data_IF_926221107245
#
_entry.id   IF_926221107245
#
_cell.length_a   1.000
_cell.length_b   1.000
_cell.length_c   1.000
_cell.angle_alpha   90.00
_cell.angle_beta   90.00
_cell.angle_gamma   90.00
#
_symmetry.space_group_name_H-M   'P 1'
#
loop_
_entity.id
_entity.type
_entity.pdbx_description
1 polymer ?
#
# COMPACT_ATOMS: atom_id res chain seq x y z
N UNK A 1 23.55 -20.28 8.27
CA UNK A 1 22.81 -19.17 7.93
C UNK A 1 21.60 -19.42 7.13
N UNK A 2 19.93 -19.15 7.97
CA UNK A 2 19.11 -19.52 7.26
C UNK A 2 18.60 -18.90 6.35
N UNK A 3 18.00 -19.60 5.18
CA UNK A 3 17.63 -18.90 3.90
C UNK A 3 16.37 -19.08 4.12
N UNK A 4 15.66 -17.85 4.37
CA UNK A 4 13.90 -17.65 4.05
C UNK A 4 13.10 -16.85 2.54
N UNK A 5 12.57 -17.84 1.59
CA UNK A 5 11.75 -17.08 0.79
C UNK A 5 10.48 -17.00 1.22
N UNK A 6 10.28 -15.76 0.58
CA UNK A 6 8.94 -15.07 0.69
C UNK A 6 8.29 -14.66 -0.49
N UNK A 7 7.45 -15.26 -0.86
CA UNK A 7 6.64 -14.52 -1.62
C UNK A 7 5.35 -14.04 -1.53
N UNK A 8 5.09 -12.34 -2.15
CA UNK A 8 4.15 -11.80 -2.40
C UNK A 8 4.60 -11.16 -3.36
N UNK A 9 3.49 -11.57 -4.37
CA UNK A 9 3.24 -10.82 -5.84
C UNK A 9 1.91 -10.03 -6.12
N UNK A 10 1.02 -9.37 -4.89
CA UNK A 10 0.00 -8.67 -4.97
C UNK A 10 0.21 -7.29 -5.24
N UNK A 11 -0.95 -6.55 -4.93
CA UNK A 11 -0.47 -5.40 -5.49
C UNK A 11 0.67 -4.25 -4.64
N UNK A 12 0.25 -2.90 -4.96
CA UNK A 12 1.61 -2.35 -3.99
C UNK A 12 1.13 -1.92 -2.85
N UNK A 13 0.00 -2.03 -2.38
CA UNK A 13 -0.67 -1.81 -0.58
C UNK A 13 -0.20 -3.06 -0.04
N UNK A 14 -0.75 -4.58 -0.78
CA UNK A 14 -0.85 -5.57 -0.12
C UNK A 14 1.13 -6.10 0.05
N UNK A 15 1.95 -5.45 -0.66
CA UNK A 15 3.63 -5.35 -0.62
C UNK A 15 4.11 -4.84 0.63
N UNK A 16 3.16 -3.58 0.50
CA UNK A 16 3.69 -2.94 2.17
C UNK A 16 2.86 -3.26 3.08
N UNK A 17 1.86 -4.14 3.27
CA UNK A 17 1.32 -5.02 4.21
C UNK A 17 1.74 -5.92 4.97
N UNK A 18 2.86 -6.56 4.25
CA UNK A 18 3.79 -8.13 3.76
C UNK A 18 4.97 -7.32 4.88
N UNK A 19 5.30 -6.07 4.82
CA UNK A 19 6.34 -5.80 5.50
C UNK A 19 7.17 -5.61 6.65
N UNK A 20 5.65 -5.71 7.55
CA UNK A 20 6.19 -6.22 9.22
C UNK A 20 6.38 -7.96 9.10
N UNK A 21 5.93 -8.52 8.35
CA UNK A 21 6.04 -9.91 8.05
C UNK A 21 7.96 -10.35 7.78
N UNK A 22 8.59 -9.37 7.08
CA UNK A 22 9.63 -9.10 6.32
C UNK A 22 10.76 -8.63 7.82
N UNK A 23 10.10 -7.82 8.88
CA UNK A 23 10.76 -7.58 9.70
C UNK A 23 10.85 -8.24 10.98
N UNK A 24 9.46 -9.35 11.05
CA UNK A 24 9.54 -10.44 12.06
C UNK A 24 10.72 -11.22 11.80
N UNK A 25 10.93 -11.69 10.63
CA UNK A 25 11.77 -12.93 10.17
C UNK A 25 13.21 -12.41 10.37
N UNK A 26 13.51 -10.99 10.22
CA UNK A 26 14.81 -10.17 10.29
C UNK A 26 15.07 -10.49 12.22
N UNK A 27 13.46 -10.10 12.80
CA UNK A 27 14.11 -9.48 14.67
C UNK A 27 14.28 -11.67 14.95
N UNK A 28 13.48 -12.30 14.36
CA UNK A 28 13.75 -13.98 14.76
C UNK A 28 15.01 -14.28 14.70
N UNK A 29 14.96 -14.02 13.26
CA UNK A 29 16.68 -14.84 12.64
C UNK A 29 17.28 -13.90 11.79
N UNK A 30 18.09 -12.96 12.93
CA UNK A 30 19.11 -11.95 12.40
C UNK A 30 19.90 -12.61 11.23
N UNK A 31 20.51 -13.38 11.46
CA UNK A 31 21.64 -13.78 10.46
C UNK A 31 20.96 -14.27 9.15
N UNK A 32 19.64 -14.58 9.16
CA UNK A 32 19.08 -15.32 7.72
C UNK A 32 19.25 -14.22 6.34
N UNK A 33 19.11 -15.16 5.49
CA UNK A 33 18.98 -14.50 4.20
C UNK A 33 17.66 -14.03 3.57
N UNK A 34 16.63 -13.59 3.73
CA UNK A 34 15.25 -13.16 3.35
C UNK A 34 15.43 -12.60 1.72
N UNK A 35 14.97 -13.82 1.03
CA UNK A 35 14.81 -13.50 -0.27
C UNK A 35 13.59 -13.45 -0.52
N UNK A 36 13.15 -11.97 -1.16
CA UNK A 36 11.49 -11.87 -1.56
C UNK A 36 11.29 -12.02 -2.91
N UNK A 37 9.95 -12.52 -3.50
CA UNK A 37 10.03 -12.54 -5.11
C UNK A 37 8.89 -11.68 -4.57
N UNK A 38 8.70 -10.82 -5.52
CA UNK A 38 7.21 -9.32 -5.84
C UNK A 38 7.09 -9.26 -7.54
N UNK A 39 6.62 -8.61 -8.04
CA UNK A 39 6.15 -8.01 -9.24
C UNK A 39 7.12 -7.12 -9.23
N UNK A 40 7.41 -6.41 -10.58
CA UNK A 40 7.86 -5.64 -10.88
C UNK A 40 7.38 -4.56 -10.59
N UNK A 41 6.42 -3.93 -10.90
CA UNK A 41 5.65 -3.07 -9.68
C UNK A 41 6.10 -2.58 -8.55
N UNK A 42 5.97 -3.74 -7.66
CA UNK A 42 6.95 -3.49 -6.52
C UNK A 42 8.13 -3.29 -5.79
N UNK A 43 9.13 -2.82 -6.83
CA UNK A 43 10.55 -2.75 -7.25
C UNK A 43 10.57 -1.70 -6.03
N UNK A 44 10.07 -0.23 -6.29
CA UNK A 44 10.54 0.69 -5.44
C UNK A 44 10.14 0.85 -3.73
N UNK A 45 9.38 -0.25 -3.31
CA UNK A 45 9.06 -0.64 -2.22
C UNK A 45 10.21 -1.12 -1.66
N UNK A 46 11.05 -2.13 -2.22
CA UNK A 46 11.68 -3.28 -1.49
C UNK A 46 12.96 -3.58 -2.28
N UNK A 47 13.71 -2.75 -3.35
CA UNK A 47 14.76 -2.39 -4.11
C UNK A 47 15.55 -1.67 -2.64
N UNK A 48 16.95 -2.31 -2.02
CA UNK A 48 17.82 -1.75 -0.76
C UNK A 48 16.53 -1.54 0.61
N UNK A 49 15.67 -2.50 0.47
CA UNK A 49 14.41 -2.50 1.48
C UNK A 49 15.49 -3.40 2.84
N UNK A 50 15.47 -2.54 4.15
CA UNK A 50 15.89 -2.90 5.21
C UNK A 50 15.86 -4.94 6.32
N UNK A 51 15.12 -5.22 5.39
CA UNK A 51 14.66 -6.52 5.69
C UNK A 51 14.60 -7.75 4.22
N UNK A 52 15.24 -7.37 3.78
CA UNK A 52 15.13 -7.74 2.18
C UNK A 52 16.69 -7.79 1.64
N UNK A 53 17.06 -8.96 1.46
CA UNK A 53 18.75 -9.27 1.32
C UNK A 53 18.75 -9.65 -0.21
N UNK A 54 18.24 -10.33 -0.41
CA UNK A 54 17.88 -10.78 -2.16
C UNK A 54 16.04 -10.14 -3.15
N UNK A 55 16.29 -9.43 -3.67
CA UNK A 55 14.62 -9.29 -4.33
C UNK A 55 15.15 -9.66 -6.02
N UNK A 56 13.61 -10.74 -5.94
CA UNK A 56 13.56 -11.39 -7.19
C UNK A 56 12.22 -10.96 -7.92
N UNK A 57 11.90 -10.37 -9.20
CA UNK A 57 11.01 -9.93 -10.02
C UNK A 57 10.32 -10.72 -10.56
N UNK A 58 9.43 -10.67 -10.62
CA UNK A 58 9.14 -12.13 -11.38
C UNK A 58 7.39 -11.06 -12.04
N UNK A 59 6.89 -11.33 -12.86
CA UNK A 59 5.78 -11.43 -13.75
C UNK A 59 5.45 -12.87 -14.70
N UNK A 60 4.22 -12.81 -14.61
CA UNK A 60 3.50 -13.91 -15.27
C UNK A 60 4.42 -13.90 -17.11
N UNK A 61 4.74 -14.63 -17.37
CA UNK A 61 5.66 -14.99 -18.89
C UNK A 61 7.18 -15.27 -18.99
N UNK A 62 7.81 -14.33 -17.40
CA UNK A 62 8.93 -14.90 -17.58
C UNK A 62 9.77 -16.14 -16.82
N UNK A 63 10.76 -16.21 -17.54
CA UNK A 63 11.59 -17.96 -17.06
C UNK A 63 11.32 -18.04 -15.57
N UNK A 64 11.47 -19.13 -14.96
CA UNK A 64 11.31 -19.54 -13.96
C UNK A 64 12.86 -20.14 -13.48
N UNK A 65 13.71 -20.62 -14.23
CA UNK A 65 14.53 -21.02 -13.81
C UNK A 65 15.76 -20.42 -13.05
N UNK A 66 15.89 -18.63 -13.45
CA UNK A 66 16.84 -18.18 -12.23
C UNK A 66 16.36 -18.01 -10.94
N UNK A 67 14.72 -17.68 -10.57
CA UNK A 67 14.17 -17.98 -9.63
C UNK A 67 14.07 -19.13 -8.69
N UNK A 68 14.28 -20.49 -9.62
CA UNK A 68 14.00 -21.51 -9.04
C UNK A 68 15.52 -21.83 -8.66
N UNK A 69 16.86 -21.30 -9.11
CA UNK A 69 18.13 -21.31 -9.08
C UNK A 69 18.28 -20.59 -7.98
N UNK A 70 17.99 -19.28 -7.50
CA UNK A 70 18.54 -18.57 -6.33
C UNK A 70 17.60 -18.81 -5.34
N UNK A 71 15.92 -19.51 -5.19
CA UNK A 71 15.93 -20.20 -3.96
C UNK A 71 15.92 -21.80 -3.60
N UNK A 72 16.70 -22.20 -4.68
CA UNK A 72 17.21 -23.78 -4.52
C UNK A 72 17.35 -24.52 -2.86
N UNK A 73 17.26 -25.24 -2.85
CA UNK A 73 16.76 -25.62 -1.05
C UNK A 73 16.98 -24.97 0.20
N UNK A 74 16.33 -23.65 0.02
CA UNK A 74 16.14 -22.51 1.25
C UNK A 74 15.65 -22.88 2.35
N UNK A 75 15.62 -23.04 3.62
CA UNK A 75 15.18 -23.20 4.53
C UNK A 75 13.63 -23.34 4.87
N UNK A 76 12.78 -22.69 4.17
CA UNK A 76 11.30 -22.04 4.53
C UNK A 76 11.20 -21.12 3.22
N UNK A 77 9.60 -21.91 3.21
CA UNK A 77 8.98 -20.68 2.10
C UNK A 77 7.67 -20.32 3.05
N UNK A 78 7.75 -18.92 2.84
CA UNK A 78 6.33 -17.96 3.92
C UNK A 78 5.58 -17.28 2.00
N UNK A 79 4.63 -18.38 1.77
CA UNK A 79 3.48 -17.53 0.43
C UNK A 79 2.78 -16.25 1.20
N UNK A 80 2.46 -15.42 1.35
CA UNK A 80 1.40 -14.47 1.23
C UNK A 80 0.70 -13.92 0.49
N UNK A 81 0.94 -14.30 -0.82
CA UNK A 81 0.08 -14.31 -1.90
C UNK A 81 -0.99 -15.64 -2.07
N UNK A 82 -2.02 -15.24 -3.06
CA UNK A 82 -3.05 -16.60 -3.30
C UNK A 82 -2.54 -17.07 -4.74
N UNK A 83 -1.31 -16.72 -5.43
CA UNK A 83 -0.80 -17.18 -6.32
C UNK A 83 -0.19 -18.82 -6.50
N UNK A 84 -0.85 -19.30 -6.91
CA UNK A 84 -0.14 -21.56 -7.20
C UNK A 84 1.24 -21.04 -7.36
N UNK A 85 1.40 -20.03 -8.27
CA UNK A 85 2.91 -20.13 -9.10
C UNK A 85 3.67 -20.20 -7.83
N UNK A 86 3.55 -18.65 -6.60
CA UNK A 86 4.59 -18.95 -5.58
C UNK A 86 4.49 -19.76 -5.11
N UNK A 87 4.09 -20.65 -4.50
CA UNK A 87 4.17 -22.53 -4.10
C UNK A 87 4.83 -23.47 -4.57
N UNK A 88 4.37 -23.46 -6.01
CA UNK A 88 4.94 -24.39 -6.96
C UNK A 88 6.27 -23.99 -7.49
N UNK A 89 6.91 -23.24 -7.28
CA UNK A 89 8.49 -22.01 -7.27
C UNK A 89 8.99 -22.76 -6.20
N UNK A 90 8.59 -22.55 -4.93
CA UNK A 90 8.92 -23.07 -3.72
C UNK A 90 9.30 -24.76 -3.48
N UNK A 91 8.13 -25.34 -4.28
CA UNK A 91 7.88 -27.19 -4.59
C UNK A 91 9.32 -27.00 -5.60
N UNK A 92 9.36 -26.87 -6.72
CA UNK A 92 10.05 -27.31 -7.85
C UNK A 92 11.67 -27.04 -6.74
N UNK A 93 11.60 -26.02 -6.64
CA UNK A 93 13.12 -25.20 -5.76
C UNK A 93 13.53 -26.72 -4.50
N UNK A 94 12.67 -27.40 -3.74
CA UNK A 94 12.99 -28.42 -3.07
C UNK A 94 13.27 -27.80 -1.62
N UNK A 95 11.92 -26.56 -1.42
CA UNK A 95 12.50 -26.23 -0.30
C UNK A 95 10.80 -26.94 0.63
N UNK A 96 11.72 -27.35 1.49
CA UNK A 96 10.92 -28.57 2.67
C UNK A 96 9.59 -27.89 3.11
N UNK A 97 9.66 -27.11 4.09
CA UNK A 97 8.58 -26.09 4.49
C UNK A 97 8.16 -25.39 4.02
N UNK A 98 6.97 -25.47 3.55
CA UNK A 98 6.58 -24.05 2.79
C UNK A 98 4.79 -24.18 3.35
N UNK A 99 5.00 -22.76 3.93
CA UNK A 99 3.84 -22.43 4.49
C UNK A 99 2.75 -21.01 3.61
N UNK A 100 1.77 -21.37 3.67
CA UNK A 100 1.05 -19.96 3.21
C UNK A 100 -0.66 -20.26 3.49
N UNK A 101 -0.92 -19.10 3.19
CA UNK A 101 -2.59 -18.91 3.31
C UNK A 101 -3.28 -19.88 2.73
N UNK A 102 -4.25 -20.45 3.59
CA UNK A 102 -5.32 -21.93 2.88
C UNK A 102 -6.30 -21.31 1.33
N UNK A 103 -5.83 -21.94 0.43
CA UNK A 103 -6.75 -21.80 -0.54
C UNK A 103 -6.68 -22.81 -1.49
N UNK A 104 -7.85 -22.92 -2.59
CA UNK A 104 -8.42 -24.01 -3.08
C UNK A 104 -7.03 -24.29 -4.21
N UNK A 105 -6.25 -23.20 -4.54
CA UNK A 105 -5.25 -22.71 -5.76
C UNK A 105 -3.72 -23.83 -5.37
N UNK A 106 -3.73 -23.44 -3.50
CA UNK A 106 -2.60 -23.54 -2.72
C UNK A 106 -1.96 -24.69 -3.06
N UNK A 107 -1.60 -26.13 -4.07
CA UNK A 107 -1.93 -27.27 -3.80
C UNK A 107 -0.11 -27.74 -3.36
N UNK A 108 0.45 -26.51 -3.37
CA UNK A 108 2.46 -26.97 -3.28
C UNK A 108 2.41 -26.96 -1.66
N UNK A 109 1.57 -26.37 -1.29
CA UNK A 109 2.14 -25.91 0.89
C UNK A 109 2.26 -27.15 1.48
N UNK A 110 3.38 -27.21 2.53
CA UNK A 110 3.37 -28.19 3.14
C UNK A 110 2.12 -27.90 4.58
N UNK A 111 1.93 -26.38 4.81
CA UNK A 111 1.35 -26.20 6.09
C UNK A 111 0.27 -25.16 5.67
N UNK A 112 -0.83 -25.12 5.80
CA UNK A 112 -1.83 -24.46 5.59
C UNK A 112 -2.14 -23.42 7.09
N UNK A 113 -1.90 -22.11 6.72
CA UNK A 113 -2.91 -21.73 7.58
C UNK A 113 -4.53 -21.00 7.64
N UNK A 114 -5.33 -21.59 7.84
CA UNK A 114 -6.77 -21.63 7.96
C UNK A 114 -7.04 -19.60 8.14
N UNK A 115 -6.87 -18.92 7.39
CA UNK A 115 -7.25 -17.59 7.48
C UNK A 115 -8.15 -17.18 5.99
N UNK A 116 -9.61 -17.74 6.20
CA UNK A 116 -10.49 -16.87 5.59
C UNK A 116 -9.78 -15.32 5.36
N UNK A 117 -9.87 -15.04 4.00
CA UNK A 117 -10.11 -13.28 3.84
C UNK A 117 -11.35 -12.69 4.79
N UNK A 118 -10.98 -12.43 6.07
CA UNK A 118 -12.02 -12.13 6.89
C UNK A 118 -12.02 -10.39 7.02
N UNK A 119 -12.58 -9.90 6.35
CA UNK A 119 -12.43 -8.74 6.37
C UNK A 119 -12.54 -7.57 7.34
N UNK A 120 -12.55 -8.38 8.86
CA UNK A 120 -12.56 -7.66 10.16
C UNK A 120 -11.44 -8.08 10.31
N UNK A 121 -10.16 -8.47 9.75
CA UNK A 121 -9.07 -8.70 10.58
C UNK A 121 -8.33 -7.80 9.56
N UNK A 122 -7.06 -7.23 10.19
CA UNK A 122 -6.20 -6.09 10.18
C UNK A 122 -5.03 -7.19 8.67
N UNK A 123 -5.05 -6.63 7.44
CA UNK A 123 -4.33 -7.30 6.48
C UNK A 123 -2.30 -7.47 7.19
N UNK A 124 -2.09 -7.15 7.60
CA UNK A 124 -0.72 -7.15 8.13
C UNK A 124 -1.04 -8.17 9.22
N UNK A 125 -1.78 -8.46 9.96
CA UNK A 125 -2.25 -9.68 10.86
C UNK A 125 -1.89 -11.00 10.18
N UNK A 126 -2.75 -11.14 8.86
CA UNK A 126 -3.34 -11.65 7.96
C UNK A 126 -1.69 -12.81 7.58
N UNK A 127 -0.69 -11.32 6.65
CA UNK A 127 0.53 -12.02 6.53
C UNK A 127 1.32 -12.24 7.56
N UNK A 128 1.46 -12.01 8.79
CA UNK A 128 2.31 -12.28 10.45
C UNK A 128 1.34 -14.00 10.74
N UNK A 129 0.26 -14.21 10.63
CA UNK A 129 -0.36 -15.21 10.71
C UNK A 129 0.39 -16.53 10.19
N UNK A 130 0.68 -16.68 8.75
CA UNK A 130 1.63 -17.31 7.98
C UNK A 130 2.95 -17.45 8.46
N UNK A 131 3.49 -15.99 8.69
CA UNK A 131 4.99 -16.32 9.39
C UNK A 131 4.86 -16.96 11.47
N UNK A 132 3.94 -16.69 12.18
CA UNK A 132 3.81 -17.36 13.03
C UNK A 132 3.54 -18.98 12.92
N UNK A 133 2.75 -19.28 11.92
CA UNK A 133 2.76 -20.49 11.92
C UNK A 133 4.01 -21.53 12.03
N UNK A 134 5.58 -20.31 12.10
CA UNK A 134 6.97 -21.27 11.59
C UNK A 134 7.54 -20.83 13.06
N UNK A 135 7.01 -20.21 13.91
CA UNK A 135 7.49 -20.01 15.03
C UNK A 135 8.29 -18.27 14.98
N UNK A 136 7.85 -17.43 14.02
CA UNK A 136 8.85 -16.30 13.62
C UNK A 136 7.53 -15.01 13.93
N UNK A 137 7.71 -14.02 14.84
CA UNK A 137 6.45 -13.17 15.19
C UNK A 137 7.12 -11.47 15.24
N UNK A 138 5.86 -10.68 15.51
CA UNK A 138 6.63 -9.45 16.09
C UNK A 138 5.70 -8.42 16.42
N UNK A 139 5.74 -7.92 17.67
CA UNK A 139 4.48 -6.30 17.68
C UNK A 139 4.69 -5.43 17.01
N UNK A 140 5.42 -5.26 16.00
CA UNK A 140 5.83 -3.70 15.77
C UNK A 140 5.02 -3.99 13.59
N UNK A 141 3.64 -3.37 13.86
CA UNK A 141 2.88 -3.79 12.61
C UNK A 141 3.32 -2.22 11.69
N UNK A 142 3.92 -1.52 12.28
CA UNK A 142 3.88 -0.38 11.35
C UNK A 142 4.97 -0.87 9.63
N UNK A 143 4.19 -0.16 9.08
CA UNK A 143 4.92 -0.77 7.25
C UNK A 143 6.10 0.02 7.25
N UNK A 144 7.18 -0.95 6.51
CA UNK A 144 8.36 0.17 6.22
C UNK A 144 8.67 0.28 4.50
N UNK A 145 8.97 0.81 3.88
CA UNK A 145 9.40 1.38 2.51
C UNK A 145 11.14 1.45 2.56
N UNK A 146 11.39 0.99 1.44
CA UNK A 146 12.76 1.14 1.08
C UNK A 146 13.08 2.70 1.07
N UNK A 147 14.44 3.17 1.32
CA UNK A 147 14.65 4.54 1.28
C UNK A 147 14.66 5.06 0.75
N UNK A 148 14.17 6.34 0.58
CA UNK A 148 14.58 7.08 -0.83
C UNK A 148 15.50 7.83 -0.83
N UNK A 149 16.30 8.13 -1.78
CA UNK A 149 17.54 7.75 -2.68
C UNK A 149 18.01 9.48 -2.76
N UNK A 150 19.04 9.42 -2.51
CA UNK A 150 19.60 11.30 -2.56
C UNK A 150 18.85 12.07 -3.86
N UNK A 151 19.05 11.68 -5.10
CA UNK A 151 18.65 11.59 -6.58
C UNK A 151 17.21 11.83 -6.55
N UNK A 152 16.84 10.74 -5.52
CA UNK A 152 14.73 10.89 -5.85
C UNK A 152 14.68 12.29 -5.43
N UNK A 153 15.23 12.13 -4.05
CA UNK A 153 14.72 13.45 -2.74
C UNK A 153 15.39 14.81 -3.57
N UNK A 154 16.08 14.84 -4.08
CA UNK A 154 16.81 16.09 -5.20
C UNK A 154 15.62 16.03 -6.50
N UNK A 155 15.19 14.81 -7.20
CA UNK A 155 14.49 15.30 -8.34
C UNK A 155 13.05 15.81 -7.60
N UNK A 156 12.45 15.23 -6.26
CA UNK A 156 10.88 15.63 -5.73
C UNK A 156 11.28 17.05 -5.58
N UNK A 157 12.36 17.45 -4.93
CA UNK A 157 12.65 19.37 -4.69
C UNK A 157 13.03 20.03 -6.22
N UNK A 158 12.86 19.50 -7.01
CA UNK A 158 13.34 20.29 -8.20
C UNK A 158 11.73 20.27 -8.62
N UNK A 159 10.85 19.65 -8.62
CA UNK A 159 10.00 19.68 -8.69
C UNK A 159 9.05 20.42 -8.14
N UNK A 160 9.73 20.62 -7.24
CA UNK A 160 8.83 21.66 -6.00
C UNK A 160 8.67 23.35 -6.48
N UNK A 161 10.20 23.24 -6.74
CA UNK A 161 10.93 24.57 -7.49
C UNK A 161 10.35 25.01 -8.20
N UNK A 162 9.91 23.91 -9.54
CA UNK A 162 9.49 24.47 -10.66
C UNK A 162 8.25 24.62 -10.41
N UNK A 163 7.51 24.03 -9.33
CA UNK A 163 6.17 24.82 -8.80
C UNK A 163 5.50 25.77 -8.25
N UNK A 164 6.94 26.61 -8.21
CA UNK A 164 6.89 27.73 -6.86
C UNK A 164 6.52 27.35 -5.58
N UNK A 165 6.89 26.25 -5.28
CA UNK A 165 6.47 25.59 -4.11
C UNK A 165 7.93 26.15 -3.13
N UNK A 166 7.62 26.87 -1.87
CA UNK A 166 8.62 26.89 -1.15
C UNK A 166 8.62 25.88 0.21
N UNK A 167 9.12 25.05 0.86
CA UNK A 167 8.61 23.93 1.77
C UNK A 167 8.60 24.88 3.35
N UNK A 168 9.53 26.07 3.07
CA UNK A 168 9.92 27.18 4.44
C UNK A 168 8.76 28.15 4.16
N UNK A 169 7.63 28.27 3.68
CA UNK A 169 6.72 29.35 3.43
C UNK A 169 5.20 28.73 3.57
N UNK A 170 5.00 27.24 2.68
CA UNK A 170 3.98 26.95 2.45
C UNK A 170 3.22 25.65 3.33
N UNK A 171 2.62 25.25 3.84
CA UNK A 171 2.09 24.27 4.01
C UNK A 171 0.95 23.09 3.25
N UNK A 172 1.60 21.98 2.71
CA UNK A 172 1.59 21.03 1.65
C UNK A 172 0.12 20.12 2.02
N UNK A 173 -0.98 20.12 1.60
CA UNK A 173 -1.89 19.29 1.81
C UNK A 173 -1.39 18.52 0.51
N UNK A 174 -1.45 16.62 0.32
CA UNK A 174 -1.68 15.55 -0.36
C UNK A 174 -2.97 15.38 -0.79
N UNK A 175 -3.72 15.04 -1.50
CA UNK A 175 -4.54 14.06 -2.63
C UNK A 175 -4.28 13.06 -3.31
N UNK A 176 -4.79 12.42 -3.16
CA UNK A 176 -5.15 11.14 -3.93
C UNK A 176 -6.38 10.48 -4.44
N UNK A 177 -7.26 11.05 -5.75
CA UNK A 177 -8.89 11.01 -6.13
C UNK A 177 -9.14 9.67 -6.39
N UNK A 178 -7.79 9.17 -7.22
CA UNK A 178 -7.90 7.98 -7.44
C UNK A 178 -7.49 6.63 -7.31
N UNK A 179 -8.31 5.43 -7.84
CA UNK A 179 -7.60 4.28 -7.47
C UNK A 179 -7.81 3.56 -8.58
N UNK A 180 -7.49 2.07 -8.91
CA UNK A 180 -7.53 1.40 -9.65
C UNK A 180 -8.46 0.50 -9.92
N UNK A 181 -9.51 1.35 -9.23
CA UNK A 181 -11.06 0.84 -9.05
C UNK A 181 -12.30 1.92 -9.12
N UNK A 182 -12.50 2.44 -10.01
CA UNK A 182 -13.53 3.99 -9.94
C UNK A 182 -14.70 3.90 -8.84
N UNK A 183 -14.88 2.61 -8.62
CA UNK A 183 -16.01 1.98 -7.39
C UNK A 183 -15.58 3.09 -5.84
N UNK A 184 -13.86 3.01 -5.57
CA UNK A 184 -13.52 3.39 -4.65
C UNK A 184 -13.30 4.52 -4.45
N UNK A 185 -13.25 5.55 -5.99
CA UNK A 185 -13.25 7.02 -6.47
C UNK A 185 -14.34 7.92 -5.33
N UNK A 186 -13.95 8.77 -4.51
CA UNK A 186 -14.80 9.80 -4.11
C UNK A 186 -15.22 10.55 -5.25
N UNK A 187 -16.25 11.40 -5.76
CA UNK A 187 -16.47 12.20 -6.64
C UNK A 187 -15.74 13.42 -6.86
N UNK A 188 -15.16 14.03 -8.21
CA UNK A 188 -14.30 14.63 -8.29
C UNK A 188 -15.13 15.91 -8.05
N UNK A 189 -16.09 16.87 -7.98
CA UNK A 189 -16.91 17.74 -7.61
C UNK A 189 -16.48 17.90 -6.14
N UNK A 190 -16.39 16.56 -5.01
CA UNK A 190 -16.33 16.53 -4.30
C UNK A 190 -15.33 17.01 -3.98
N UNK A 191 -13.96 16.66 -4.11
CA UNK A 191 -12.52 16.43 -4.61
C UNK A 191 -12.22 18.44 -4.41
N UNK A 192 -12.99 18.93 -5.78
CA UNK A 192 -12.88 20.10 -5.85
C UNK A 192 -13.38 20.94 -4.26
N UNK A 193 -14.46 20.95 -4.05
CA UNK A 193 -14.78 21.79 -2.83
C UNK A 193 -14.22 21.09 -1.85
N UNK A 194 -13.36 20.26 -1.26
CA UNK A 194 -11.81 20.19 -0.50
C UNK A 194 -10.73 20.97 -0.89
N UNK A 195 -10.67 20.74 -1.97
CA UNK A 195 -9.11 21.67 -3.15
C UNK A 195 -9.50 23.47 -2.44
N UNK A 196 -10.52 23.80 -2.78
CA UNK A 196 -11.57 25.19 -2.81
C UNK A 196 -11.37 25.45 -1.14
N UNK A 197 -11.64 24.44 -0.36
CA UNK A 197 -11.88 24.73 1.63
C UNK A 197 -10.37 24.79 1.77
N UNK A 198 -9.25 24.20 1.13
CA UNK A 198 -8.02 23.82 1.90
C UNK A 198 -7.16 24.91 0.88
N UNK A 199 -7.33 25.49 0.06
CA UNK A 199 -6.53 26.95 -0.56
C UNK A 199 -7.05 27.98 0.18
N UNK A 200 -8.38 28.39 0.62
CA UNK A 200 -9.16 29.11 1.44
C UNK A 200 -8.49 29.29 2.52
N UNK A 201 -7.82 28.18 3.05
CA UNK A 201 -7.24 28.08 4.73
C UNK A 201 -5.61 27.79 4.56
N UNK A 202 -5.30 28.90 3.25
CA UNK A 202 -3.63 28.85 2.72
C UNK A 202 -2.67 27.68 2.98
N UNK A 203 -3.55 26.65 2.72
CA UNK A 203 -2.66 24.69 1.83
C UNK A 203 -2.56 25.03 0.45
N UNK A 204 -1.36 24.54 0.18
CA UNK A 204 -0.70 24.48 -0.62
C UNK A 204 -1.54 23.36 -1.40
N UNK A 205 -2.54 22.61 -2.15
CA UNK A 205 -2.80 21.33 -2.41
C UNK A 205 -1.79 20.61 -3.77
N UNK A 206 -1.26 19.27 -3.08
CA UNK A 206 -0.48 18.43 -4.38
C UNK A 206 -1.14 17.21 -4.80
N UNK A 207 -1.48 17.25 -6.22
CA UNK A 207 -2.18 15.87 -6.41
C UNK A 207 -0.93 15.03 -6.86
N UNK A 208 -1.64 13.84 -6.29
CA UNK A 208 -0.75 12.46 -6.59
C UNK A 208 -1.54 11.23 -7.13
N UNK A 209 -0.78 10.74 -7.81
CA UNK A 209 -1.12 9.45 -8.18
C UNK A 209 -0.48 8.46 -9.67
N UNK A 210 -0.79 7.46 -10.00
CA UNK A 210 -0.37 7.04 -11.28
C UNK A 210 -0.78 7.67 -12.47
N UNK A 211 0.26 7.78 -13.17
CA UNK A 211 0.54 8.17 -15.00
C UNK A 211 -1.22 7.72 -15.74
N UNK A 212 -1.74 6.88 -15.25
CA UNK A 212 -3.19 6.46 -15.72
C UNK A 212 -4.22 7.22 -15.61
N UNK A 213 -4.11 8.26 -14.28
CA UNK A 213 -5.09 8.82 -13.77
C UNK A 213 -4.42 10.76 -14.38
N UNK A 214 -3.46 10.62 -15.33
CA UNK A 214 -2.98 12.39 -15.28
C UNK A 214 -4.17 12.92 -16.26
N UNK A 215 -4.81 12.28 -17.17
CA UNK A 215 -5.74 13.24 -17.93
C UNK A 215 -6.95 13.51 -17.18
N UNK A 216 -7.23 12.60 -16.45
CA UNK A 216 -8.36 12.92 -15.09
C UNK A 216 -8.30 14.70 -14.25
N UNK A 217 -6.82 14.29 -13.65
CA UNK A 217 -6.76 15.03 -12.68
C UNK A 217 -6.58 16.45 -13.68
N UNK A 218 -6.31 16.88 -14.94
CA UNK A 218 -6.51 17.95 -15.53
C UNK A 218 -7.23 18.66 -15.26
N UNK A 219 -8.52 18.59 -14.87
CA UNK A 219 -9.64 19.41 -14.39
C UNK A 219 -9.61 19.98 -12.90
N UNK A 220 -9.13 19.39 -12.13
CA UNK A 220 -8.63 20.02 -10.71
C UNK A 220 -7.94 21.67 -10.71
N UNK A 221 -8.58 22.72 -10.42
CA UNK A 221 -8.29 24.01 -10.72
C UNK A 221 -7.47 24.12 -9.61
N UNK A 222 -6.92 25.15 -9.15
CA UNK A 222 -5.93 25.25 -7.90
C UNK A 222 -5.28 24.69 -6.82
N UNK A 223 -4.92 23.50 -7.75
CA UNK A 223 -4.02 22.55 -7.20
C UNK A 223 -2.66 22.18 -8.26
N UNK A 224 -1.68 21.93 -7.67
CA UNK A 224 -0.46 21.82 -8.31
C UNK A 224 -0.18 20.17 -8.50
N UNK A 225 -0.69 19.68 -10.20
CA UNK A 225 -0.79 18.47 -10.64
C UNK A 225 0.61 17.65 -10.64
N UNK A 226 0.89 17.02 -9.66
CA UNK A 226 2.16 15.93 -9.77
C UNK A 226 1.91 14.37 -10.36
N UNK A 227 0.38 14.03 -10.98
CA UNK A 227 0.37 12.53 -11.58
C UNK A 227 1.11 12.21 -12.20
N UNK A 228 2.27 11.02 -12.14
CA UNK A 228 2.82 10.41 -12.97
C UNK A 228 4.24 10.74 -13.05
N UNK A 229 4.36 12.22 -12.49
CA UNK A 229 5.67 13.07 -12.25
C UNK A 229 6.93 12.24 -11.35
N UNK A 230 6.23 11.34 -10.75
CA UNK A 230 6.85 10.44 -8.83
C UNK A 230 7.30 9.54 -9.20
N UNK A 231 8.31 8.74 -8.41
CA UNK A 231 8.00 6.66 -8.86
C UNK A 231 7.34 7.13 -6.73
N UNK A 232 7.80 5.85 -6.85
CA UNK A 232 6.62 5.25 -5.68
C UNK A 232 7.70 6.48 -3.98
N UNK A 233 9.06 6.04 -4.19
CA UNK A 233 10.08 6.76 -3.00
C UNK A 233 9.82 7.70 -3.45
N UNK A 234 10.10 8.77 -4.32
CA UNK A 234 9.72 9.71 -4.53
C UNK A 234 8.45 10.26 -3.90
N UNK A 235 6.91 9.63 -4.36
CA UNK A 235 5.60 9.84 -4.16
C UNK A 235 5.68 9.75 -2.40
N UNK A 236 6.22 9.34 -1.89
CA UNK A 236 6.54 8.85 -0.24
C UNK A 236 7.15 9.80 0.61
N UNK A 237 8.44 10.16 -0.30
CA UNK A 237 9.25 11.46 0.34
C UNK A 237 8.56 12.53 0.25
N UNK A 238 7.87 13.24 -0.58
CA UNK A 238 6.87 14.33 -1.04
C UNK A 238 5.55 14.07 0.12
N UNK A 239 4.83 13.11 0.34
CA UNK A 239 3.96 12.84 1.92
C UNK A 239 4.85 13.33 2.83
N UNK A 240 5.76 12.84 3.04
CA UNK A 240 6.59 12.60 4.19
C UNK A 240 7.50 14.06 5.05
N UNK A 241 6.67 15.26 3.70
CA UNK A 241 6.83 16.73 3.74
C UNK A 241 5.48 17.38 3.96
N UNK A 242 4.31 16.72 3.99
CA UNK A 242 2.99 17.07 3.97
C UNK A 242 2.22 17.45 4.78
N UNK A 243 1.74 18.40 5.49
CA UNK A 243 0.86 18.38 6.88
C UNK A 243 -0.38 17.02 6.94
N UNK A 244 -0.79 16.64 5.42
CA UNK A 244 -1.84 16.01 5.57
C UNK A 244 -1.94 15.03 4.07
N UNK A 245 -2.40 14.07 4.13
CA UNK A 245 -2.78 12.91 3.05
C UNK A 245 -4.32 13.16 3.04
N UNK A 246 -5.40 13.25 2.00
CA UNK A 246 -6.77 12.78 1.75
C UNK A 246 -6.83 11.89 0.91
N UNK A 247 -6.78 10.95 0.97
CA UNK A 247 -6.90 9.81 -0.12
C UNK A 247 -8.19 8.88 0.48
N UNK A 248 -8.59 7.72 -0.78
CA UNK A 248 -9.36 6.58 -0.79
C UNK A 248 -8.70 5.17 -0.42
N UNK A 249 -9.36 4.45 -0.48
CA UNK A 249 -8.50 3.05 -0.38
C UNK A 249 -7.84 2.80 -1.46
N UNK A 250 -6.56 3.38 -1.38
CA UNK A 250 -5.48 3.73 -2.44
C UNK A 250 -3.84 3.31 -1.71
N UNK A 251 -3.25 2.64 -2.71
CA UNK A 251 -1.78 2.50 -2.15
C UNK A 251 -1.15 3.50 -1.90
N UNK A 252 -1.18 4.55 -2.43
CA UNK A 252 -1.09 6.32 -1.39
C UNK A 252 -1.14 6.41 -0.26
N UNK A 253 -2.38 5.63 0.61
CA UNK A 253 -2.36 5.49 2.08
C UNK A 253 -1.57 4.36 2.51
N UNK A 254 -1.10 3.59 1.79
CA UNK A 254 -0.28 2.82 2.78
C UNK A 254 1.42 3.13 2.29
N UNK A 255 1.43 4.30 1.33
CA UNK A 255 2.39 4.91 1.31
C UNK A 255 3.22 5.82 2.41
N UNK A 256 1.93 6.76 2.51
CA UNK A 256 1.86 7.36 4.06
C UNK A 256 1.94 7.10 5.05
N UNK A 257 1.11 5.89 4.73
CA UNK A 257 1.26 4.69 6.34
C UNK A 257 2.77 4.93 6.90
N UNK A 258 3.99 4.71 5.80
CA UNK A 258 5.00 4.38 6.36
C UNK A 258 5.92 5.39 6.83
N UNK A 259 5.53 6.98 6.80
CA UNK A 259 5.55 7.94 7.29
C UNK A 259 4.81 8.30 8.38
N UNK A 260 5.12 9.34 9.20
CA UNK A 260 4.31 9.74 10.46
C UNK A 260 3.05 11.06 9.73
N UNK A 261 3.18 11.06 8.52
CA UNK A 261 2.47 12.29 8.10
C UNK A 261 0.59 11.90 8.25
N UNK A 262 -0.51 12.57 9.24
CA UNK A 262 -1.79 12.43 9.58
C UNK A 262 -2.29 11.96 7.95
N UNK A 263 -3.57 11.55 8.49
CA UNK A 263 -4.35 10.68 6.99
C UNK A 263 -5.41 10.85 7.35
N UNK A 264 -6.37 11.04 6.43
CA UNK A 264 -8.01 11.45 6.33
C UNK A 264 -7.93 10.08 5.44
N UNK A 265 -9.00 8.83 5.57
CA UNK A 265 -8.91 7.86 4.82
C UNK A 265 -10.74 7.93 4.48
N UNK A 266 -10.93 7.82 2.92
CA UNK A 266 -12.55 7.83 2.76
C UNK A 266 -12.87 5.99 2.39
N UNK A 267 -12.83 5.77 3.23
CA UNK A 267 -13.66 3.98 2.88
C UNK A 267 -15.34 4.22 2.08
N UNK A 268 -15.13 3.56 0.95
CA UNK A 268 -16.74 3.27 0.44
C UNK A 268 -16.61 1.49 0.58
N UNK A 269 -16.68 1.03 -0.57
CA UNK A 269 -17.00 -0.80 -0.85
C UNK A 269 -15.74 -1.82 -0.20
N UNK A 270 -14.94 -1.19 0.18
CA UNK A 270 -13.68 -1.30 1.19
C UNK A 270 -13.82 -1.88 2.67
N UNK A 271 -13.18 -2.39 3.57
CA UNK A 271 -13.40 -2.87 5.02
C UNK A 271 -12.30 -1.73 5.53
N UNK A 272 -12.36 -0.32 6.05
CA UNK A 272 -11.41 -0.13 6.89
C UNK A 272 -10.50 -1.00 8.03
N UNK A 273 -11.72 -2.18 8.89
CA UNK A 273 -10.89 -3.19 9.66
C UNK A 273 -9.85 -3.56 8.95
N UNK A 274 -9.81 -3.79 7.60
CA UNK A 274 -9.30 -4.72 6.99
C UNK A 274 -7.98 -4.17 6.66
N UNK A 275 -8.19 -2.73 5.96
CA UNK A 275 -7.06 -2.15 4.81
C UNK A 275 -6.65 -0.56 5.63
N UNK A 276 -7.45 -0.32 6.57
CA UNK A 276 -6.66 1.61 7.40
C UNK A 276 -5.58 1.10 7.81
N UNK A 277 -4.55 2.21 7.65
CA UNK A 277 -3.73 1.96 8.70
C UNK A 277 -4.21 1.84 10.17
N UNK A 278 -3.51 1.70 11.29
CA UNK A 278 -3.41 1.57 12.77
C UNK A 278 -2.99 3.08 13.23
N UNK A 279 -2.27 3.72 12.64
CA UNK A 279 -1.68 4.71 12.94
C UNK A 279 -1.76 6.15 12.22
N UNK A 280 -1.97 7.25 12.75
CA UNK A 280 -2.40 8.90 12.16
C UNK A 280 -3.09 8.59 11.24
N UNK A 281 -4.17 8.01 10.94
CA UNK A 281 -5.16 7.45 9.77
C UNK A 281 -6.76 7.36 10.86
N UNK A 282 -7.44 8.81 10.23
CA UNK A 282 -8.58 8.74 10.52
C UNK A 282 -9.44 8.51 9.49
N UNK A 283 -10.63 7.60 9.84
CA UNK A 283 -11.63 7.00 8.88
C UNK A 283 -12.49 8.12 8.22
N UNK A 284 -13.37 8.08 7.28
CA UNK A 284 -14.35 8.85 7.10
C UNK A 284 -15.15 7.60 6.38
N UNK A 285 -16.53 6.74 6.83
CA UNK A 285 -17.33 5.43 6.41
C UNK A 285 -18.66 6.01 6.59
N UNK A 286 -19.18 5.26 5.77
CA UNK A 286 -20.91 5.07 5.81
C UNK A 286 -20.74 3.72 5.84
N UNK A 287 -22.07 3.14 6.89
CA UNK A 287 -22.65 1.92 7.06
C UNK A 287 -23.77 1.77 6.55
N UNK A 288 -23.49 0.93 5.35
CA UNK A 288 -24.25 0.71 4.48
C UNK A 288 -24.91 -0.52 4.28
N UNK A 289 -25.49 -1.42 4.29
CA UNK A 289 -26.07 -3.17 4.25
C UNK A 289 -24.93 -3.74 3.24
N UNK A 290 -24.66 -3.17 2.29
CA UNK A 290 -24.37 -3.43 0.89
C UNK A 290 -22.45 -3.44 1.25
N UNK A 291 -21.51 -2.76 2.07
CA UNK A 291 -20.57 -2.18 2.25
C UNK A 291 -20.25 -2.76 3.67
N UNK A 292 -18.74 -3.63 3.68
CA UNK A 292 -18.16 -3.55 2.57
C UNK A 292 -18.58 -4.65 1.25
N UNK A 293 -17.96 -3.96 0.25
CA UNK A 293 -18.75 -5.30 -1.07
C UNK A 293 -17.81 -5.95 -2.27
N UNK A 294 -16.33 -4.80 -1.90
CA UNK A 294 -15.33 -4.96 -3.01
C UNK A 294 -14.45 -6.49 -2.85
N UNK A 295 -14.53 -6.93 -1.91
CA UNK A 295 -14.02 -8.27 -1.93
C UNK A 295 -15.06 -9.47 -2.56
N UNK A 296 -16.40 -9.32 -2.72
CA UNK A 296 -17.45 -10.24 -3.02
C UNK A 296 -17.38 -10.00 -4.26
N UNK A 297 -16.83 -9.36 -5.36
CA UNK A 297 -16.92 -9.31 -6.98
C UNK A 297 -18.31 -9.17 -7.18
N UNK A 298 -19.28 -8.59 -6.48
CA UNK A 298 -20.55 -7.97 -6.69
C UNK A 298 -20.62 -6.77 -7.54
N UNK A 299 -21.13 -6.46 -8.63
CA UNK A 299 -21.34 -4.95 -9.21
C UNK A 299 -22.41 -4.38 -8.32
N UNK A 300 -21.96 -2.88 -7.74
CA UNK A 300 -22.32 -1.68 -7.13
C UNK A 300 -23.99 -1.43 -7.84
N UNK A 301 -25.32 -1.61 -7.38
CA UNK A 301 -26.18 -1.68 -7.72
C UNK A 301 -26.56 -0.30 -7.56
N UNK A 302 -25.85 0.26 -6.21
CA UNK A 302 -26.40 1.57 -5.54
C UNK A 302 -25.45 2.53 -6.32
N UNK A 303 -25.05 3.37 -7.58
CA UNK A 303 -24.25 3.95 -8.01
C UNK A 303 -23.08 4.38 -6.92
N UNK A 304 -22.25 3.91 -5.93
CA UNK A 304 -21.13 4.33 -5.38
C UNK A 304 -21.96 4.95 -3.83
N UNK A 305 -23.24 4.25 -3.56
CA UNK A 305 -23.71 5.61 -2.61
C UNK A 305 -23.04 5.76 -1.26
N UNK A 306 -22.08 4.81 -1.39
CA UNK A 306 -20.75 4.43 0.46
C UNK A 306 -20.19 5.50 0.06
N UNK A 307 -19.64 5.71 -0.94
CA UNK A 307 -18.49 6.96 -0.79
C UNK A 307 -19.41 8.34 -1.79
N UNK A 308 -20.46 8.45 -2.17
CA UNK A 308 -21.41 9.46 -2.78
C UNK A 308 -22.24 10.48 -1.37
N UNK A 309 -22.26 9.47 0.05
CA UNK A 309 -23.11 10.07 1.25
C UNK A 309 -22.08 10.49 1.94
N UNK A 310 -20.91 10.55 1.76
CA UNK A 310 -19.67 11.18 2.06
C UNK A 310 -19.90 12.39 1.57
N UNK A 311 -20.31 13.61 2.46
CA UNK A 311 -20.23 14.95 1.87
C UNK A 311 -19.05 15.62 1.90
N UNK A 312 -18.86 16.60 1.31
CA UNK A 312 -17.32 17.58 1.20
C UNK A 312 -17.37 18.37 2.67
N UNK A 313 -18.45 18.25 3.09
CA UNK A 313 -18.61 19.51 4.45
C UNK A 313 -18.23 18.26 5.78
N UNK A 314 -18.66 16.89 5.42
CA UNK A 314 -17.88 16.11 6.42
C UNK A 314 -16.71 15.74 6.68
N UNK A 315 -15.98 15.69 5.00
CA UNK A 315 -14.63 15.93 4.66
C UNK A 315 -13.77 16.69 4.91
N UNK A 316 -14.61 18.30 5.12
CA UNK A 316 -13.90 19.25 5.35
C UNK A 316 -13.43 19.56 6.81
N UNK A 317 -14.66 18.85 7.98
CA UNK A 317 -14.83 18.90 9.22
C UNK A 317 -13.38 18.29 9.69
N UNK A 318 -13.65 17.07 9.16
CA UNK A 318 -12.38 16.10 9.52
C UNK A 318 -10.86 16.72 9.42
N UNK A 319 -10.65 16.86 8.30
CA UNK A 319 -9.98 17.64 7.82
C UNK A 319 -9.57 19.16 8.68
N UNK A 320 -10.37 19.71 9.36
CA UNK A 320 -9.87 21.13 9.92
C UNK A 320 -9.44 20.56 11.25
N UNK A 321 -10.08 19.23 11.77
CA UNK A 321 -9.96 19.20 13.14
C UNK A 321 -8.22 18.05 12.90
N UNK A 322 -7.96 17.37 12.47
CA UNK A 322 -6.81 16.93 11.97
C UNK A 322 -5.70 18.23 11.83
N UNK A 323 -5.89 19.51 11.19
CA UNK A 323 -4.82 20.00 10.60
C UNK A 323 -5.30 21.54 11.65
N UNK A 324 -5.86 21.21 12.92
CA UNK A 324 -6.51 21.97 13.81
C UNK A 324 -6.49 23.34 13.35
N UNK A 325 -7.52 24.04 12.61
CA UNK A 325 -7.96 25.32 11.93
C UNK A 325 -9.55 25.27 13.12
#
# INVERSE_FOLDING_TARGET
MKRIFVADRASLGDTLLATPTLRAIKETYPNSRTIMMASPASKDILDEHPFVDELLLYEKGDSIFPIIKKIWRADLALILDFHYRSSLFAWLACIPRRIGRSSKKQLFLTDRVLGTPNASIYEVENTLAVARHAGIDTEKTQLVMAPCRANEKQHVKQLLIKNSLDLALQSIVVLAPYSLSSLKDWPEEYYQQLINFLVLNQFTVVIVGGKEHRERTKRFSDSINMVGLMNIRETTYLISLAKLVVCGCTSVLHFAATTDTPQVAIYGPTSPLQWAPRKNCTVITKKLLCSPCYSTGRECQDDKLCVRQITPVEVCTVVSQVLHL
#
